data_IF_014045337442
#
_entry.id   IF_014045337442
#
_cell.length_a   1.000
_cell.length_b   1.000
_cell.length_c   1.000
_cell.angle_alpha   90.00
_cell.angle_beta   90.00
_cell.angle_gamma   90.00
#
_symmetry.space_group_name_H-M   'P 1'
#
loop_
_entity.id
_entity.type
_entity.pdbx_description
1 polymer ?
#
# COMPACT_ATOMS: atom_id res chain seq x y z
N UNK A 1 -26.84 -11.22 -3.02
CA UNK A 1 -25.31 -10.22 -2.59
C UNK A 1 -24.65 -10.63 -1.69
N UNK A 2 -23.59 -11.35 -1.11
CA UNK A 2 -22.91 -11.72 -0.26
C UNK A 2 -21.71 -12.29 -0.51
N UNK A 3 -20.78 -11.73 -1.70
CA UNK A 3 -19.47 -12.61 -1.69
C UNK A 3 -18.42 -12.26 -1.19
N UNK A 4 -18.42 -11.75 0.35
CA UNK A 4 -17.44 -11.23 0.71
C UNK A 4 -16.66 -12.35 2.24
N UNK A 5 -16.99 -13.38 1.86
CA UNK A 5 -16.27 -13.94 3.03
C UNK A 5 -15.02 -14.45 2.34
N UNK A 6 -14.16 -13.30 2.56
CA UNK A 6 -12.43 -13.43 2.71
C UNK A 6 -12.39 -14.90 3.78
N UNK A 7 -11.37 -15.76 3.05
CA UNK A 7 -10.63 -16.96 4.04
C UNK A 7 -10.23 -16.34 5.34
N UNK A 8 -9.95 -14.79 5.41
CA UNK A 8 -9.08 -14.60 6.42
C UNK A 8 -10.38 -14.06 7.52
N UNK A 9 -11.29 -13.73 7.20
CA UNK A 9 -12.54 -13.32 8.45
C UNK A 9 -13.10 -14.73 9.08
N UNK A 10 -12.55 -15.80 8.45
CA UNK A 10 -12.60 -17.32 9.45
C UNK A 10 -11.28 -17.30 10.38
N UNK A 11 -9.84 -17.45 9.60
CA UNK A 11 -8.68 -17.72 10.10
C UNK A 11 -8.78 -16.57 11.58
N UNK A 12 -8.62 -15.45 11.35
CA UNK A 12 -8.47 -13.85 12.05
C UNK A 12 -9.17 -14.82 13.74
N UNK A 13 -10.12 -14.92 13.65
CA UNK A 13 -10.85 -15.21 14.87
C UNK A 13 -9.96 -15.95 15.57
N UNK A 14 -9.72 -17.39 14.96
CA UNK A 14 -8.95 -18.65 14.92
C UNK A 14 -7.44 -17.76 15.49
N UNK A 15 -7.24 -17.27 15.01
CA UNK A 15 -6.02 -16.20 15.32
C UNK A 15 -5.82 -15.05 16.71
N UNK A 16 -6.82 -15.04 17.32
CA UNK A 16 -6.84 -14.12 18.24
C UNK A 16 -6.56 -15.06 19.85
N UNK A 17 -6.34 -16.37 19.86
CA UNK A 17 -5.93 -17.46 20.52
C UNK A 17 -4.08 -17.52 21.05
N UNK A 18 -3.42 -16.45 19.54
CA UNK A 18 -2.23 -16.32 19.74
C UNK A 18 -1.83 -15.24 20.27
N UNK A 19 -0.46 -16.27 21.28
CA UNK A 19 0.35 -14.72 22.07
C UNK A 19 0.94 -13.47 21.65
N UNK A 20 1.30 -12.76 21.82
CA UNK A 20 1.95 -11.44 21.71
C UNK A 20 3.05 -11.00 20.45
N UNK A 21 3.78 -12.66 19.59
CA UNK A 21 4.28 -13.08 18.52
C UNK A 21 3.39 -12.42 17.41
N UNK A 22 2.29 -13.05 17.35
CA UNK A 22 1.50 -12.55 16.16
C UNK A 22 1.37 -11.26 15.86
N UNK A 23 1.40 -10.03 16.54
CA UNK A 23 1.53 -8.70 16.81
C UNK A 23 2.75 -8.34 15.88
N UNK A 24 3.54 -9.00 16.39
CA UNK A 24 5.05 -9.06 15.50
C UNK A 24 4.62 -9.30 14.07
N UNK A 25 4.61 -10.32 13.67
CA UNK A 25 4.51 -10.32 12.21
C UNK A 25 3.62 -9.79 11.27
N UNK A 26 2.69 -8.88 11.77
CA UNK A 26 1.72 -8.29 10.96
C UNK A 26 1.96 -7.14 11.15
N UNK A 27 2.85 -6.89 12.09
CA UNK A 27 3.19 -5.18 12.27
C UNK A 27 4.63 -5.42 11.37
N UNK A 28 5.40 -6.22 11.20
CA UNK A 28 6.65 -6.63 10.45
C UNK A 28 6.19 -6.61 8.75
N UNK A 29 5.12 -7.40 8.39
CA UNK A 29 4.87 -7.32 7.36
C UNK A 29 4.18 -5.81 6.50
N UNK A 30 3.55 -5.15 7.48
CA UNK A 30 2.68 -3.72 7.53
C UNK A 30 3.88 -2.43 7.02
N UNK A 31 4.89 -3.25 7.89
CA UNK A 31 6.40 -2.05 7.74
C UNK A 31 7.31 -2.24 6.43
N UNK A 32 7.15 -3.69 5.69
CA UNK A 32 7.60 -4.01 4.68
C UNK A 32 6.59 -3.75 3.32
N UNK A 33 5.56 -3.77 3.73
CA UNK A 33 4.98 -3.28 2.56
C UNK A 33 4.86 -1.39 2.27
N UNK A 34 4.92 -0.95 3.82
CA UNK A 34 5.20 0.42 3.24
C UNK A 34 6.59 1.19 2.79
N UNK A 35 8.01 -0.11 3.18
CA UNK A 35 9.16 0.56 2.57
C UNK A 35 9.23 -0.55 1.32
N UNK A 36 8.55 -1.34 0.65
CA UNK A 36 8.56 -1.97 -0.77
C UNK A 36 7.62 -1.31 -1.43
N UNK A 37 6.97 -0.48 -1.09
CA UNK A 37 6.13 0.78 -1.47
C UNK A 37 6.95 1.54 -2.06
N UNK A 38 7.43 2.46 -1.05
CA UNK A 38 8.41 3.25 -1.27
C UNK A 38 9.74 3.47 -1.96
N UNK A 39 10.43 2.30 -1.97
CA UNK A 39 11.25 1.26 -3.01
C UNK A 39 10.68 1.48 -4.51
N UNK A 40 9.85 0.81 -4.59
CA UNK A 40 9.13 0.78 -6.07
C UNK A 40 8.98 2.09 -6.62
N UNK A 41 8.64 3.28 -6.05
CA UNK A 41 8.61 4.96 -6.45
C UNK A 41 9.99 5.25 -6.60
N UNK A 42 10.72 5.06 -5.84
CA UNK A 42 12.33 5.32 -6.05
C UNK A 42 12.92 5.19 -6.97
N UNK A 43 12.35 3.57 -7.50
CA UNK A 43 12.86 2.31 -8.90
C UNK A 43 12.04 2.60 -9.91
N UNK A 44 11.16 3.32 -9.70
CA UNK A 44 9.97 4.29 -11.08
C UNK A 44 10.33 5.66 -10.99
N UNK A 45 10.78 6.40 -10.44
CA UNK A 45 11.57 7.72 -10.29
C UNK A 45 12.48 7.35 -11.51
N UNK A 46 13.42 6.50 -11.26
CA UNK A 46 14.60 6.72 -12.11
C UNK A 46 14.87 5.73 -13.54
N UNK A 47 13.66 5.90 -13.76
CA UNK A 47 13.33 4.94 -14.53
C UNK A 47 12.10 5.59 -16.05
N UNK A 48 12.01 4.82 -16.73
CA UNK A 48 11.18 5.14 -18.18
C UNK A 48 10.68 4.62 -19.23
N UNK A 49 9.18 4.74 -19.57
CA UNK A 49 8.49 4.02 -20.41
C UNK A 49 7.74 2.50 -19.56
N UNK A 50 8.21 1.35 -20.54
CA UNK A 50 7.42 0.06 -19.91
C UNK A 50 8.46 -0.17 -18.62
N UNK A 51 9.89 0.18 -18.49
CA UNK A 51 10.64 0.06 -16.94
C UNK A 51 9.85 0.70 -16.10
N UNK A 52 9.23 1.92 -15.88
CA UNK A 52 8.77 2.80 -14.93
C UNK A 52 7.21 1.83 -15.18
N UNK A 53 6.82 1.54 -15.91
CA UNK A 53 5.34 1.06 -15.78
C UNK A 53 5.67 -0.15 -14.86
N UNK A 54 6.50 -1.56 -14.88
CA UNK A 54 6.67 -1.90 -14.21
C UNK A 54 6.50 -1.86 -12.70
N UNK A 55 7.35 -0.71 -12.34
CA UNK A 55 7.67 -0.63 -11.05
C UNK A 55 6.64 0.28 -10.65
N UNK A 56 5.98 0.98 -11.55
CA UNK A 56 4.60 1.73 -10.63
C UNK A 56 3.44 0.78 -10.11
N UNK A 57 3.52 -0.47 -11.23
CA UNK A 57 2.44 -1.80 -11.08
C UNK A 57 2.95 -2.24 -9.90
N UNK A 58 4.24 -2.37 -9.51
CA UNK A 58 5.13 -3.15 -8.64
C UNK A 58 4.64 -2.48 -7.18
N UNK A 59 4.59 -0.97 -6.94
CA UNK A 59 4.24 -0.17 -6.01
C UNK A 59 2.61 -0.10 -5.74
N UNK A 60 1.26 -0.04 -6.75
CA UNK A 60 -0.06 -0.46 -6.64
C UNK A 60 0.08 -2.02 -5.75
N UNK A 61 1.27 -2.65 -6.36
CA UNK A 61 0.65 -3.81 -5.30
C UNK A 61 0.98 -4.01 -4.33
N UNK A 62 2.52 -3.40 -3.37
CA UNK A 62 2.49 -3.03 -2.53
C UNK A 62 1.63 -1.94 -1.64
N UNK A 63 1.01 -1.24 -2.14
CA UNK A 63 0.05 -0.23 -1.26
C UNK A 63 -1.19 -1.05 -1.40
N UNK A 64 -1.87 -1.99 -1.93
CA UNK A 64 -2.59 -2.96 -1.96
C UNK A 64 -2.67 -3.98 -0.30
N UNK A 65 -1.36 -4.51 -0.22
CA UNK A 65 -0.54 -5.00 0.68
C UNK A 65 -1.24 -4.30 1.64
N UNK A 66 -0.29 -3.29 1.78
CA UNK A 66 -0.39 -2.34 2.93
C UNK A 66 -2.00 -1.66 3.44
N UNK A 67 -3.19 -1.65 2.26
CA UNK A 67 -4.52 -1.69 2.83
C UNK A 67 -5.08 -3.01 3.28
N UNK A 68 -4.18 -3.99 3.13
CA UNK A 68 -4.80 -5.46 3.87
C UNK A 68 -4.37 -5.29 5.20
N UNK A 69 -3.14 -5.13 5.28
CA UNK A 69 -2.33 -4.99 6.72
C UNK A 69 -3.61 -4.02 7.88
N UNK A 70 -3.98 -3.11 7.23
CA UNK A 70 -4.36 -1.74 7.89
C UNK A 70 -5.77 -2.24 8.38
N UNK A 71 -6.53 -2.78 7.41
CA UNK A 71 -7.84 -3.66 7.80
C UNK A 71 -8.01 -4.49 8.85
N UNK A 72 -6.46 -5.40 8.72
CA UNK A 72 -6.32 -6.11 10.04
C UNK A 72 -6.22 -5.52 10.90
N UNK A 73 -5.11 -4.90 11.29
CA UNK A 73 -4.82 -4.22 12.50
C UNK A 73 -5.67 -3.22 13.08
N UNK A 74 -6.92 -2.76 12.23
CA UNK A 74 -8.00 -2.08 12.42
C UNK A 74 -9.43 -3.05 13.25
N UNK A 75 -9.29 -4.77 12.62
CA UNK A 75 -10.36 -5.19 12.60
C UNK A 75 -9.87 -6.03 14.47
N UNK A 76 -8.88 -6.11 14.63
CA UNK A 76 -8.04 -6.52 15.84
C UNK A 76 -8.25 -5.26 17.08
N UNK A 77 -8.58 -4.10 16.74
CA UNK A 77 -8.41 -3.22 18.14
C UNK A 77 -7.06 -2.56 18.01
N UNK A 78 -6.39 -2.75 16.88
CA UNK A 78 -4.95 -2.24 17.17
C UNK A 78 -4.59 -0.82 17.27
N UNK A 79 -5.36 -0.07 16.11
CA UNK A 79 -5.94 1.03 15.79
C UNK A 79 -6.96 1.90 16.33
N UNK A 80 -7.04 2.93 16.72
CA UNK A 80 -8.34 3.74 16.84
C UNK A 80 -9.02 3.94 15.53
N UNK A 81 -10.13 4.41 15.62
CA UNK A 81 -10.87 4.78 14.39
C UNK A 81 -10.42 5.63 14.11
N UNK A 82 -10.26 6.95 14.45
CA UNK A 82 -9.33 8.22 14.01
C UNK A 82 -8.20 7.85 13.38
N UNK A 83 -7.49 6.95 13.99
CA UNK A 83 -5.61 6.63 13.53
C UNK A 83 -6.01 5.63 12.57
N UNK A 84 -6.61 5.30 12.37
CA UNK A 84 -7.23 4.22 11.04
C UNK A 84 -7.76 5.25 9.71
N UNK A 85 -9.00 5.78 10.33
CA UNK A 85 -9.27 6.74 9.57
C UNK A 85 -8.46 7.77 9.07
N UNK A 86 -7.35 8.29 9.54
CA UNK A 86 -6.39 9.54 9.38
C UNK A 86 -5.35 8.41 7.98
N UNK A 87 -5.12 7.40 8.37
CA UNK A 87 -3.90 6.40 7.67
C UNK A 87 -4.64 6.49 6.32
N UNK A 88 -6.03 5.68 6.90
CA UNK A 88 -6.81 5.03 5.25
C UNK A 88 -6.78 6.67 4.20
N UNK A 89 -7.00 7.85 5.11
CA UNK A 89 -7.17 8.95 4.05
C UNK A 89 -5.57 9.38 3.24
N UNK A 90 -5.09 8.85 3.99
CA UNK A 90 -3.39 9.52 3.34
C UNK A 90 -3.39 8.14 2.12
N UNK A 91 -3.25 6.54 2.59
CA UNK A 91 -3.45 5.64 1.50
C UNK A 91 -4.10 6.11 0.50
N UNK A 92 -5.04 6.53 0.42
CA UNK A 92 -6.19 6.49 -0.55
C UNK A 92 -5.77 7.62 -1.52
N UNK A 93 -5.24 9.24 -1.01
CA UNK A 93 -4.43 10.12 -1.62
C UNK A 93 -3.52 9.79 -2.48
N UNK A 94 -2.23 8.68 -1.69
CA UNK A 94 -1.04 8.46 -2.35
C UNK A 94 -1.42 7.37 -3.39
N UNK A 95 -2.66 6.33 -3.39
CA UNK A 95 -3.62 5.72 -4.40
C UNK A 95 -3.75 6.12 -5.38
N UNK A 96 -4.57 7.37 -5.30
CA UNK A 96 -4.64 8.63 -6.84
C UNK A 96 -3.71 9.18 -7.65
N UNK A 97 -2.82 9.24 -6.82
CA UNK A 97 -1.64 9.86 -7.17
C UNK A 97 -0.89 9.01 -8.08
N UNK A 98 -0.78 7.50 -7.81
CA UNK A 98 -0.13 6.61 -8.60
C UNK A 98 -1.16 5.67 -9.67
N UNK A 99 -2.03 6.04 -9.39
CA UNK A 99 -3.38 5.96 -10.24
C UNK A 99 -2.77 6.58 -11.92
N UNK A 100 -3.07 8.36 -11.41
CA UNK A 100 -2.57 9.25 -12.22
C UNK A 100 -1.05 9.18 -13.09
N UNK A 101 0.21 8.70 -11.88
CA UNK A 101 1.34 8.23 -12.68
C UNK A 101 1.37 6.83 -13.85
N UNK A 102 0.34 6.29 -13.37
CA UNK A 102 0.49 4.81 -14.37
C UNK A 102 -0.16 4.96 -15.63
N UNK A 103 -1.37 5.70 -15.86
CA UNK A 103 -2.14 6.38 -16.53
C UNK A 103 -1.21 7.35 -17.77
N UNK A 104 -0.13 8.13 -16.85
CA UNK A 104 0.40 9.11 -18.13
C UNK A 104 1.30 7.82 -18.45
N UNK A 105 2.02 7.20 -17.94
CA UNK A 105 3.59 6.48 -17.82
C UNK A 105 3.15 5.52 -19.64
N UNK A 106 1.74 4.65 -19.07
CA UNK A 106 1.28 3.97 -20.29
C UNK A 106 0.61 4.95 -21.88
N UNK A 107 0.26 5.88 -21.39
CA UNK A 107 -0.23 6.51 -22.66
C UNK A 107 0.97 7.44 -23.69
N UNK A 108 2.47 6.77 -23.06
CA UNK A 108 3.37 7.70 -23.46
C UNK A 108 3.76 8.94 -23.71
N UNK A 109 3.25 9.47 -22.72
CA UNK A 109 3.51 11.20 -22.73
C UNK A 109 4.21 11.51 -22.04
N UNK A 110 5.41 12.55 -22.13
CA UNK A 110 6.34 12.42 -21.58
C UNK A 110 5.87 13.29 -20.28
N UNK A 111 6.14 12.71 -18.89
CA UNK A 111 5.47 13.39 -17.39
C UNK A 111 6.64 13.97 -17.21
N UNK A 112 6.33 14.97 -17.19
CA UNK A 112 7.21 15.86 -16.33
C UNK A 112 7.81 15.89 -14.66
N UNK A 113 7.55 14.47 -14.45
CA UNK A 113 8.10 13.98 -13.11
C UNK A 113 9.51 13.63 -12.69
N UNK A 114 10.16 14.91 -13.80
CA UNK A 114 11.53 14.81 -12.51
C UNK A 114 11.73 15.97 -11.68
N UNK A 115 11.11 16.81 -11.91
CA UNK A 115 10.87 18.31 -10.81
C UNK A 115 10.21 18.15 -9.46
N UNK A 116 9.47 17.12 -9.14
CA UNK A 116 8.86 16.74 -7.78
C UNK A 116 9.70 16.18 -7.37
N UNK A 117 10.36 15.24 -7.44
CA UNK A 117 11.54 14.38 -6.39
C UNK A 117 12.08 15.33 -5.37
N UNK A 118 12.53 16.45 -6.11
CA UNK A 118 13.13 17.45 -5.29
C UNK A 118 12.39 18.41 -4.12
N UNK A 119 10.96 17.87 -4.04
CA UNK A 119 10.27 18.66 -2.87
C UNK A 119 9.94 17.49 -1.94
N UNK A 120 10.19 16.76 -1.69
CA UNK A 120 10.55 15.62 -0.77
C UNK A 120 11.60 14.74 -0.07
N UNK A 121 12.80 15.40 -0.38
CA UNK A 121 14.29 15.02 0.05
C UNK A 121 14.37 16.15 1.25
#
# INVERSE_FOLDING_TARGET
>A
MNIRRNHLSWLLPHCERFPKNQRFVVTQRLQAAALDFQEAIFEANARHGAQRLQHLHAADAQLNKLRLYLRLVRQWDWLSSGQYEHVSRLVAQVGRLLGGWIRQTASGRPGDSGREAEEFS
#
